data_IF_875121857356
#
_entry.id   IF_875121857356
#
_cell.length_a   1.000
_cell.length_b   1.000
_cell.length_c   1.000
_cell.angle_alpha   90.00
_cell.angle_beta   90.00
_cell.angle_gamma   90.00
#
_symmetry.space_group_name_H-M   'P 1'
#
loop_
_entity.id
_entity.type
_entity.pdbx_description
1 polymer ?
#
# COMPACT_ATOMS: atom_id res chain seq x y z
N UNK A 1 -5.83 27.89 1.86
CA UNK A 1 -5.21 26.65 1.58
C UNK A 1 -4.70 26.79 -0.21
N UNK A 2 -3.45 26.55 -0.40
CA UNK A 2 -3.02 26.35 -2.23
C UNK A 2 -3.55 25.55 -2.89
N UNK A 3 -3.86 25.26 -3.96
CA UNK A 3 -3.91 23.95 -4.65
C UNK A 3 -2.90 23.49 -4.98
N UNK A 4 -2.79 22.39 -5.13
CA UNK A 4 -1.36 21.50 -5.06
C UNK A 4 -0.78 21.77 -6.71
N UNK A 5 0.59 22.28 -6.78
CA UNK A 5 1.24 22.95 -8.18
C UNK A 5 0.50 21.49 -9.02
N UNK A 6 0.69 21.58 -10.80
CA UNK A 6 0.74 20.50 -11.31
C UNK A 6 2.01 19.49 -11.35
N UNK A 7 1.51 18.43 -11.43
CA UNK A 7 2.85 17.50 -11.07
C UNK A 7 3.35 16.14 -11.86
N UNK A 8 4.25 16.37 -12.34
CA UNK A 8 5.22 15.23 -13.55
C UNK A 8 4.95 14.18 -12.67
N UNK A 9 4.04 12.62 -13.55
CA UNK A 9 4.32 11.57 -12.79
C UNK A 9 4.47 10.94 -14.25
N UNK A 10 5.01 9.65 -13.76
CA UNK A 10 5.47 8.42 -14.23
C UNK A 10 4.12 7.68 -14.26
N UNK A 11 3.53 7.05 -15.18
CA UNK A 11 2.71 5.88 -15.23
C UNK A 11 3.67 4.40 -15.01
N UNK A 12 2.93 4.00 -13.95
CA UNK A 12 3.65 2.53 -13.20
C UNK A 12 3.40 1.26 -14.28
N UNK A 13 2.41 1.46 -15.14
CA UNK A 13 2.20 0.67 -15.87
C UNK A 13 2.96 0.99 -16.87
N UNK A 14 2.94 1.80 -18.58
CA UNK A 14 3.48 1.86 -19.37
C UNK A 14 5.00 2.91 -19.63
N UNK A 15 5.51 3.23 -18.31
CA UNK A 15 6.28 4.35 -18.16
C UNK A 15 6.27 5.62 -18.41
N UNK A 16 5.44 5.76 -19.58
CA UNK A 16 5.48 7.28 -19.77
C UNK A 16 5.12 8.33 -18.92
N UNK A 17 5.77 9.42 -19.01
CA UNK A 17 5.50 10.69 -18.23
C UNK A 17 4.61 11.61 -19.13
N UNK A 18 3.77 12.23 -17.89
CA UNK A 18 2.70 13.40 -17.84
C UNK A 18 2.22 13.88 -17.23
N UNK A 19 1.57 15.52 -17.03
CA UNK A 19 1.35 16.32 -16.17
C UNK A 19 0.33 15.55 -15.45
N UNK A 20 -0.34 16.16 -14.63
CA UNK A 20 -1.40 16.14 -13.88
C UNK A 20 -1.62 17.57 -12.99
N UNK A 21 -2.39 18.34 -13.89
CA UNK A 21 -3.55 19.36 -13.18
C UNK A 21 -4.12 18.87 -11.85
N UNK A 22 -3.90 20.06 -10.86
CA UNK A 22 -5.05 19.71 -9.20
C UNK A 22 -6.20 20.77 -10.50
N UNK A 23 -7.33 20.38 -10.62
CA UNK A 23 -8.25 21.68 -10.06
C UNK A 23 -8.91 21.42 -9.36
N UNK A 24 -9.64 22.72 -8.65
CA UNK A 24 -10.32 22.85 -7.51
C UNK A 24 -11.56 23.12 -7.53
N UNK A 25 -12.48 22.36 -8.14
CA UNK A 25 -14.34 22.42 -8.42
C UNK A 25 -14.59 22.53 -7.09
N UNK A 26 -16.16 23.55 -6.85
CA UNK A 26 -16.92 23.99 -5.82
C UNK A 26 -17.90 23.21 -6.05
N UNK A 27 -18.58 22.23 -5.52
CA UNK A 27 -19.90 21.94 -5.88
C UNK A 27 -21.00 22.02 -4.36
N UNK A 28 -22.22 22.66 -4.41
CA UNK A 28 -22.81 22.56 -3.22
C UNK A 28 -22.57 22.91 -1.37
N UNK A 29 -21.12 23.63 -2.18
CA UNK A 29 -20.23 24.41 -0.44
C UNK A 29 -19.04 23.40 -0.44
N UNK A 30 -19.02 22.08 -1.08
CA UNK A 30 -18.11 21.33 -0.75
C UNK A 30 -16.76 21.39 -1.91
N UNK A 31 -15.70 21.39 -1.42
CA UNK A 31 -14.41 21.84 -2.48
C UNK A 31 -13.59 20.16 -2.77
N UNK A 32 -14.41 20.22 -4.06
CA UNK A 32 -13.22 19.16 -4.41
C UNK A 32 -11.79 19.27 -5.45
N UNK A 33 -11.10 18.49 -5.14
CA UNK A 33 -9.81 18.54 -5.85
C UNK A 33 -10.12 17.38 -7.19
N UNK A 34 -10.57 17.91 -8.45
CA UNK A 34 -10.07 17.15 -9.70
C UNK A 34 -9.04 16.91 -9.96
N UNK A 35 -8.12 15.83 -10.70
CA UNK A 35 -7.03 15.32 -11.29
C UNK A 35 -7.01 15.45 -12.72
N UNK A 36 -6.77 16.30 -13.76
CA UNK A 36 -6.73 16.10 -14.71
C UNK A 36 -5.36 15.75 -15.87
N UNK A 37 -5.20 14.75 -16.40
CA UNK A 37 -5.83 13.64 -16.83
C UNK A 37 -6.31 12.76 -15.50
N UNK A 38 -7.17 12.05 -15.74
CA UNK A 38 -7.99 11.07 -14.46
C UNK A 38 -6.92 9.71 -14.36
N UNK A 39 -6.46 9.38 -15.75
CA UNK A 39 -6.08 8.26 -15.92
C UNK A 39 -4.71 8.76 -16.71
N UNK A 40 -3.53 7.47 -17.13
CA UNK A 40 -2.87 7.53 -18.20
C UNK A 40 -3.16 8.00 -19.50
N UNK A 41 -2.93 9.13 -20.23
CA UNK A 41 -3.10 9.14 -21.84
C UNK A 41 -2.89 8.37 -22.70
N UNK A 42 -1.59 7.81 -22.39
CA UNK A 42 -0.93 6.50 -23.12
C UNK A 42 -1.71 5.24 -23.07
N UNK A 43 -2.31 4.50 -21.97
CA UNK A 43 -2.56 3.58 -21.19
C UNK A 43 -3.96 3.15 -20.51
N UNK A 44 -4.69 4.38 -20.74
CA UNK A 44 -5.67 4.34 -19.84
C UNK A 44 -5.55 4.48 -17.79
N UNK A 45 -4.25 3.38 -17.86
CA UNK A 45 -4.52 3.16 -16.03
C UNK A 45 -4.46 4.34 -15.53
N UNK A 46 -5.39 3.91 -14.39
CA UNK A 46 -5.80 4.64 -13.36
C UNK A 46 -4.66 5.57 -12.32
N UNK A 47 -4.78 6.88 -12.01
CA UNK A 47 -4.29 7.77 -11.33
C UNK A 47 -3.97 6.74 -9.86
N UNK A 48 -3.45 6.44 -9.46
CA UNK A 48 -2.68 5.39 -7.88
C UNK A 48 -1.90 6.20 -6.82
N UNK A 49 -1.90 7.36 -6.38
CA UNK A 49 -1.51 7.46 -5.26
C UNK A 49 -1.23 6.34 -4.34
N UNK A 50 0.08 5.61 -3.82
CA UNK A 50 0.20 4.71 -3.08
C UNK A 50 1.51 5.57 -2.06
N UNK A 51 1.69 5.34 -0.38
CA UNK A 51 2.67 5.43 -0.26
C UNK A 51 4.09 5.26 -0.45
N UNK A 52 5.01 5.62 0.12
CA UNK A 52 6.14 4.82 -0.02
C UNK A 52 6.24 3.61 1.09
N UNK A 53 6.42 2.28 0.20
CA UNK A 53 6.55 1.16 1.21
C UNK A 53 8.17 1.20 1.73
N UNK A 54 7.92 1.53 3.46
CA UNK A 54 8.51 1.36 4.36
C UNK A 54 8.75 0.55 5.59
N UNK A 55 9.39 0.14 6.16
CA UNK A 55 9.33 -0.90 7.50
C UNK A 55 7.73 -0.16 8.06
N UNK A 56 7.47 0.77 8.22
CA UNK A 56 6.01 0.66 9.18
C UNK A 56 4.93 0.57 7.98
N UNK A 57 4.66 1.04 6.58
CA UNK A 57 3.89 0.02 5.96
C UNK A 57 4.06 -1.72 6.35
N UNK A 58 5.23 -1.82 6.39
CA UNK A 58 5.33 -3.45 6.29
C UNK A 58 4.58 -4.07 7.81
N UNK A 59 5.02 -3.05 8.78
CA UNK A 59 4.50 -3.49 10.23
C UNK A 59 2.84 -3.41 10.25
N UNK A 60 2.13 -2.34 9.90
CA UNK A 60 0.84 -2.32 9.53
C UNK A 60 0.48 -3.42 8.91
N UNK A 61 1.52 -3.91 7.16
CA UNK A 61 0.77 -5.40 6.87
C UNK A 61 0.92 -7.12 7.89
N UNK A 62 1.86 -6.73 8.93
CA UNK A 62 1.94 -7.79 9.55
C UNK A 62 1.20 -7.90 10.70
N UNK A 63 0.49 -6.56 11.40
CA UNK A 63 -1.17 -6.37 12.02
C UNK A 63 -2.28 -6.83 11.56
N UNK A 64 -2.49 -6.10 10.51
CA UNK A 64 -3.47 -6.47 9.58
C UNK A 64 -3.71 -8.07 9.47
N UNK A 65 -2.79 -8.89 9.07
CA UNK A 65 -3.21 -10.58 8.95
C UNK A 65 -2.57 -10.95 10.38
N UNK A 66 -2.52 -10.63 11.36
CA UNK A 66 -2.70 -11.26 13.00
C UNK A 66 -3.88 -10.55 13.28
N UNK A 67 -4.56 -9.75 12.49
CA UNK A 67 -6.00 -9.40 12.95
C UNK A 67 -6.13 -8.39 14.15
N UNK A 68 -5.04 -7.52 14.22
CA UNK A 68 -5.09 -6.05 15.27
C UNK A 68 -5.98 -5.26 14.79
N UNK A 69 -7.10 -5.12 15.83
CA UNK A 69 -8.27 -4.31 15.99
C UNK A 69 -8.60 -3.12 14.96
N UNK A 70 -7.63 -2.11 15.37
CA UNK A 70 -7.72 -0.89 14.16
C UNK A 70 -7.19 -1.30 12.59
N UNK A 71 -6.12 -2.23 12.84
CA UNK A 71 -5.88 -2.22 11.05
C UNK A 71 -7.21 -3.28 10.52
N UNK A 72 -7.54 -4.06 11.28
CA UNK A 72 -8.38 -4.83 10.65
C UNK A 72 -9.82 -4.07 10.42
N UNK A 73 -10.17 -2.97 11.30
CA UNK A 73 -11.29 -2.18 11.25
C UNK A 73 -10.80 -1.26 9.68
N UNK A 74 -9.68 -0.90 9.65
CA UNK A 74 -9.43 0.14 8.67
C UNK A 74 -9.10 -0.46 7.19
N UNK A 75 -8.52 -2.07 7.16
CA UNK A 75 -8.13 -2.41 5.70
C UNK A 75 -8.61 -4.03 5.58
N UNK A 76 -9.01 -4.50 7.05
CA UNK A 76 -10.12 -5.90 6.55
C UNK A 76 -9.26 -6.88 6.40
N UNK A 77 -8.33 -7.23 5.73
CA UNK A 77 -7.85 -8.18 5.36
C UNK A 77 -6.30 -7.92 4.42
N UNK A 78 -5.35 -8.67 4.50
CA UNK A 78 -3.83 -8.68 4.29
C UNK A 78 -4.27 -8.87 2.34
N UNK A 79 -5.03 -9.54 1.89
CA UNK A 79 -5.13 -8.75 0.18
C UNK A 79 -5.73 -7.57 -0.16
N UNK A 80 -6.85 -7.42 0.83
CA UNK A 80 -7.08 -5.28 0.56
C UNK A 80 -5.93 -4.94 1.24
N UNK A 81 -5.42 -4.88 1.97
CA UNK A 81 -4.80 -4.05 2.64
C UNK A 81 -3.34 -4.39 0.92
N UNK A 82 -2.82 -5.37 0.78
CA UNK A 82 -1.94 -5.35 -0.26
C UNK A 82 -2.29 -4.77 -1.59
N UNK A 83 -3.61 -4.33 -1.83
CA UNK A 83 -4.09 -4.10 -2.96
C UNK A 83 -4.35 -2.55 -3.14
N UNK A 84 -4.70 -2.26 -1.82
CA UNK A 84 -4.65 -0.42 -1.32
C UNK A 84 -3.03 0.15 -0.95
N UNK A 85 -2.30 -0.89 -1.06
CA UNK A 85 -0.42 -0.18 -0.69
C UNK A 85 0.31 -0.48 -2.01
N UNK A 86 -0.32 -1.18 -3.15
CA UNK A 86 0.72 -1.97 -4.01
C UNK A 86 -0.37 -1.34 -5.46
N UNK A 87 0.44 -1.22 -6.83
CA UNK A 87 0.16 -0.84 -7.68
C UNK A 87 0.53 -1.92 -9.19
N UNK A 88 1.78 -2.69 -8.45
CA UNK A 88 2.57 -3.42 -9.26
C UNK A 88 3.09 -5.33 -8.89
N UNK A 89 3.23 -6.29 -9.24
CA UNK A 89 4.38 -7.13 -8.49
C UNK A 89 4.93 -6.90 -7.87
N UNK A 90 6.12 -6.12 -8.36
CA UNK A 90 7.23 -5.86 -7.67
C UNK A 90 7.32 -5.00 -6.20
N UNK A 91 5.93 -4.24 -6.25
CA UNK A 91 5.60 -3.60 -5.00
C UNK A 91 5.16 -4.61 -4.14
N UNK A 92 4.49 -5.44 -4.07
CA UNK A 92 3.77 -6.68 -3.77
C UNK A 92 5.33 -7.19 -3.05
N UNK A 93 6.14 -7.51 -3.98
CA UNK A 93 7.33 -8.27 -3.32
C UNK A 93 8.09 -7.83 -2.48
N UNK A 94 8.54 -6.07 -2.74
CA UNK A 94 9.00 -5.53 -2.29
C UNK A 94 8.41 -5.19 -0.51
N UNK A 95 6.92 -4.96 -0.20
CA UNK A 95 6.65 -5.43 0.98
C UNK A 95 6.44 -6.55 1.61
N UNK A 96 6.52 -7.59 0.95
CA UNK A 96 6.78 -8.92 1.59
C UNK A 96 8.01 -8.83 1.96
N UNK A 97 9.02 -8.55 1.06
CA UNK A 97 10.51 -8.22 1.80
C UNK A 97 10.66 -7.74 2.49
N UNK A 98 10.44 -6.65 2.95
CA UNK A 98 10.47 -6.19 3.84
C UNK A 98 9.72 -6.16 5.22
N UNK A 99 8.43 -7.58 5.04
CA UNK A 99 7.50 -8.06 6.22
C UNK A 99 8.57 -9.01 6.59
N UNK A 100 9.38 -9.88 5.67
CA UNK A 100 9.97 -10.86 6.11
C UNK A 100 11.41 -10.69 6.51
N UNK A 101 11.85 -9.41 6.60
CA UNK A 101 13.05 -9.35 7.19
C UNK A 101 13.15 -8.51 8.21
N UNK A 102 11.55 -8.40 9.04
CA UNK A 102 11.51 -6.96 9.90
C UNK A 102 11.55 -8.26 11.34
N UNK A 103 12.49 -7.23 12.21
CA UNK A 103 12.78 -7.32 13.03
C UNK A 103 12.07 -6.78 14.34
N UNK A 104 11.41 -8.47 14.39
CA UNK A 104 10.09 -8.25 16.01
C UNK A 104 10.88 -7.99 17.23
N UNK A 105 12.52 -8.45 17.84
CA UNK A 105 12.91 -8.05 18.85
C UNK A 105 13.31 -6.38 18.64
N UNK A 106 13.85 -5.95 18.19
CA UNK A 106 13.90 -4.35 17.47
C UNK A 106 12.19 -3.39 18.03
N UNK A 107 11.61 -3.93 17.27
CA UNK A 107 9.96 -3.60 17.29
C UNK A 107 9.56 -3.50 18.64
N UNK A 108 9.73 -4.83 19.46
CA UNK A 108 8.82 -4.89 20.89
C UNK A 108 9.93 -4.21 21.84
N UNK A 109 10.75 -3.91 21.54
CA UNK A 109 11.94 -3.03 22.51
C UNK A 109 11.47 -1.43 22.37
N UNK A 110 11.34 -1.10 21.12
CA UNK A 110 10.96 0.15 21.08
C UNK A 110 9.68 0.62 21.42
N UNK A 111 8.53 -0.14 21.25
CA UNK A 111 7.17 -0.28 22.15
C UNK A 111 7.16 -0.20 23.25
N UNK A 112 7.89 -1.18 24.10
CA UNK A 112 8.17 -1.16 25.56
C UNK A 112 9.00 -0.09 26.20
N UNK A 113 10.26 0.54 25.53
CA UNK A 113 10.60 2.00 25.81
C UNK A 113 9.73 3.13 25.97
N UNK A 114 8.75 3.20 24.61
CA UNK A 114 7.97 3.96 24.68
C UNK A 114 6.61 4.13 25.55
N UNK A 115 6.54 3.00 25.93
CA UNK A 115 5.10 2.51 27.06
C UNK A 115 5.98 2.71 28.78
N UNK A 116 7.29 2.75 28.77
CA UNK A 116 7.48 3.24 30.33
C UNK A 116 7.43 4.56 30.37
N UNK A 117 7.07 5.50 28.84
CA UNK A 117 7.35 7.20 29.00
C UNK A 117 5.76 7.54 28.78
N UNK A 118 4.87 6.95 28.45
CA UNK A 118 3.55 6.92 28.56
C UNK A 118 2.67 6.07 28.39
N UNK A 119 1.48 5.82 29.11
CA UNK A 119 0.14 5.35 28.70
C UNK A 119 -0.71 4.93 27.97
N UNK A 120 0.03 4.48 26.74
CA UNK A 120 -1.13 4.54 25.28
C UNK A 120 -1.46 3.38 25.41
N UNK A 121 -2.68 2.91 25.35
CA UNK A 121 -4.14 1.97 25.20
C UNK A 121 -3.69 1.44 23.60
N UNK A 122 -3.30 2.01 22.71
CA UNK A 122 -3.11 1.56 21.42
C UNK A 122 -1.25 0.88 21.21
N UNK A 123 -0.81 1.69 22.00
CA UNK A 123 0.45 0.89 21.63
C UNK A 123 0.80 -0.06 22.58
N UNK A 124 -0.14 -0.66 24.03
CA UNK A 124 -0.22 -1.28 24.63
C UNK A 124 -0.43 -3.06 23.58
N UNK A 125 -1.73 -2.61 22.89
CA UNK A 125 -2.73 -3.40 21.99
C UNK A 125 -1.43 -3.82 21.16
N UNK A 126 -0.85 -3.13 20.09
CA UNK A 126 -0.01 -3.28 19.54
C UNK A 126 1.22 -3.85 20.11
N UNK A 127 1.62 -3.73 21.40
CA UNK A 127 2.94 -4.85 21.87
C UNK A 127 2.46 -6.03 21.92
N UNK A 128 1.34 -6.36 22.29
CA UNK A 128 0.84 -7.68 22.72
C UNK A 128 0.63 -8.63 21.30
N UNK A 129 0.64 -7.94 20.05
CA UNK A 129 0.30 -8.73 18.81
C UNK A 129 2.04 -8.85 18.35
N UNK A 130 2.65 -7.98 18.38
CA UNK A 130 4.05 -8.25 18.39
C UNK A 130 4.57 -9.42 18.43
N UNK A 131 4.22 -9.45 20.30
CA UNK A 131 4.99 -10.90 20.78
C UNK A 131 4.08 -11.75 20.01
N UNK A 132 2.89 -11.87 19.77
CA UNK A 132 2.51 -13.00 19.06
C UNK A 132 2.70 -13.32 17.31
N UNK A 133 3.30 -11.96 16.89
CA UNK A 133 3.54 -12.33 15.78
C UNK A 133 4.73 -12.86 15.16
N UNK A 134 5.79 -12.81 16.26
CA UNK A 134 7.17 -13.09 16.68
C UNK A 134 6.97 -14.51 16.85
N UNK A 135 6.00 -15.13 17.51
CA UNK A 135 5.96 -16.88 17.74
C UNK A 135 5.59 -17.18 16.44
N UNK A 136 4.73 -16.77 16.09
CA UNK A 136 4.12 -17.30 14.40
C UNK A 136 5.12 -16.90 13.68
N UNK A 137 6.03 -15.85 13.40
CA UNK A 137 7.10 -15.53 12.65
C UNK A 137 8.58 -17.11 12.61
N UNK A 138 8.47 -17.56 13.86
CA UNK A 138 9.46 -19.02 14.06
C UNK A 138 9.06 -20.14 13.15
N UNK A 139 7.52 -19.71 13.33
CA UNK A 139 7.11 -21.59 13.02
C UNK A 139 6.76 -21.32 11.25
N UNK A 140 6.96 -20.62 10.93
CA UNK A 140 7.37 -19.93 9.49
C UNK A 140 5.94 -19.66 8.54
N UNK A 141 4.56 -20.05 9.37
CA UNK A 141 3.07 -20.28 9.01
C UNK A 141 2.73 -19.02 8.52
N UNK A 142 3.09 -18.04 9.64
CA UNK A 142 2.40 -16.41 9.05
C UNK A 142 2.34 -15.55 7.96
N UNK A 143 4.13 -16.45 7.19
CA UNK A 143 4.72 -16.05 6.02
C UNK A 143 3.94 -16.62 5.00
N UNK A 144 3.87 -17.34 5.11
CA UNK A 144 3.47 -18.36 4.19
C UNK A 144 1.55 -17.67 4.13
N UNK A 145 0.95 -17.12 4.82
CA UNK A 145 -0.57 -17.15 4.58
C UNK A 145 -0.35 -15.56 3.87
N UNK A 146 0.43 -14.46 4.30
CA UNK A 146 1.18 -13.63 3.33
C UNK A 146 1.28 -13.84 2.05
N UNK A 147 2.10 -14.94 1.97
CA UNK A 147 2.59 -15.22 0.65
C UNK A 147 0.95 -16.03 -0.19
N UNK A 148 0.35 -16.33 0.31
CA UNK A 148 -1.00 -17.13 -0.53
C UNK A 148 -1.81 -15.46 -0.33
N UNK A 149 -1.73 -15.14 0.53
CA UNK A 149 -2.77 -13.91 0.51
C UNK A 149 -2.23 -12.53 -0.43
N UNK A 150 -1.18 -12.54 -1.05
CA UNK A 150 -0.34 -11.93 -1.86
C UNK A 150 -0.51 -12.37 -3.13
N UNK A 151 -0.54 -13.75 -3.90
CA UNK A 151 -0.74 -14.38 -5.28
C UNK A 151 -2.05 -13.93 -5.95
N UNK A 152 -3.43 -13.98 -5.63
CA UNK A 152 -3.86 -13.06 -6.31
C UNK A 152 -4.24 -12.50 -6.38
N UNK A 153 -3.60 -10.89 -5.23
CA UNK A 153 -3.30 -9.62 -5.93
C UNK A 153 -2.07 -9.53 -6.80
N UNK A 154 -0.84 -10.20 -6.68
CA UNK A 154 -0.35 -10.18 -7.56
C UNK A 154 -0.95 -10.65 -9.53
N UNK A 155 -1.48 -11.93 -9.18
CA UNK A 155 -1.98 -11.96 -10.30
C UNK A 155 -2.87 -10.91 -11.16
N UNK A 156 -3.83 -10.60 -10.07
CA UNK A 156 -5.05 -9.07 -10.93
C UNK A 156 -3.85 -7.63 -10.97
N UNK A 157 -2.66 -7.52 -10.43
CA UNK A 157 -2.08 -6.62 -10.79
C UNK A 157 -1.56 -6.88 -12.29
N UNK A 158 -0.60 -8.22 -13.01
CA UNK A 158 -0.37 -8.57 -14.02
C UNK A 158 -1.86 -8.79 -14.99
N UNK A 159 -2.87 -9.17 -14.65
CA UNK A 159 -3.57 -8.57 -15.78
C UNK A 159 -4.40 -7.24 -16.19
N UNK A 160 -4.51 -6.75 -15.02
CA UNK A 160 -4.55 -5.09 -15.14
C UNK A 160 -3.25 -4.57 -15.67
N UNK A 161 -2.18 -4.96 -15.88
CA UNK A 161 -1.00 -4.20 -16.52
C UNK A 161 -1.26 -4.50 -17.79
N UNK A 162 -1.62 -6.01 -18.00
CA UNK A 162 -1.54 -6.53 -19.57
C UNK A 162 -2.50 -5.94 -20.71
N UNK A 163 -3.63 -5.77 -19.91
CA UNK A 163 -4.81 -4.94 -20.51
C UNK A 163 -4.58 -3.05 -20.50
N UNK A 164 -4.02 -2.74 -19.78
CA UNK A 164 -3.54 -1.44 -20.24
C UNK A 164 -1.96 -1.56 -21.16
N UNK A 165 -1.47 -2.48 -20.94
CA UNK A 165 -0.02 -2.07 -22.27
C UNK A 165 -0.76 -2.50 -23.59
N UNK A 166 -1.35 -3.64 -23.87
CA UNK A 166 -2.51 -3.64 -24.94
C UNK A 166 -2.90 -2.26 -25.38
N UNK A 167 -3.78 -1.46 -25.02
CA UNK A 167 -4.41 -0.17 -25.07
C UNK A 167 -3.02 0.71 -25.38
N UNK A 168 -1.98 0.57 -24.62
CA UNK A 168 -0.59 1.58 -25.31
C UNK A 168 -0.15 0.90 -26.72
N UNK A 169 0.15 -0.17 -26.77
CA UNK A 169 0.60 -0.75 -28.38
C UNK A 169 0.00 -0.29 -29.14
N UNK A 170 -1.66 -0.43 -28.79
CA UNK A 170 -2.78 -0.05 -29.99
C UNK A 170 -2.80 0.81 -30.66
N UNK A 171 -2.55 2.33 -29.63
CA UNK A 171 -2.22 3.37 -29.58
C UNK A 171 -0.39 3.66 -30.21
N UNK A 172 0.39 3.20 -29.74
CA UNK A 172 1.33 3.33 -30.79
C UNK A 172 1.36 2.76 -32.26
N UNK A 173 0.64 2.23 -32.31
CA UNK A 173 0.52 1.85 -33.69
C UNK A 173 -0.25 2.53 -34.61
N UNK A 174 -0.95 3.22 -34.53
CA UNK A 174 -1.47 4.57 -34.85
C UNK A 174 -1.03 5.39 -35.41
#
# INVERSE_FOLDING_TARGET
>A
MRVAPSVSITCYVCGSTFTVHNRVELEGGERTVLQEPPACPFCDAPLRNVPRLDVGVAKSLWLTEAGAPEEKKEYGTAARFLERFTRTEAEVDTLLSLARELDFDAWEQANLARLKRGRDAGLKTETRFVTKLKEAARDGALFERLQHAAAPVKDAHRALRDRHLAVFEARRSR
#
